data_IF_721613509671
#
_entry.id   IF_721613509671
#
_cell.length_a   1.000
_cell.length_b   1.000
_cell.length_c   1.000
_cell.angle_alpha   90.00
_cell.angle_beta   90.00
_cell.angle_gamma   90.00
#
_symmetry.space_group_name_H-M   'P 1'
#
loop_
_entity.id
_entity.type
_entity.pdbx_description
1 polymer ?
#
# COMPACT_ATOMS: atom_id res chain seq x y z
N UNK A 1 13.35 9.09 -12.52
CA UNK A 1 11.81 9.12 -12.86
C UNK A 1 12.31 9.10 -14.81
N UNK A 2 12.57 8.41 -15.66
CA UNK A 2 13.04 8.93 -16.69
C UNK A 2 11.43 9.12 -17.59
N UNK A 3 11.22 9.44 -19.35
CA UNK A 3 9.93 9.87 -19.45
C UNK A 3 9.94 8.66 -20.23
N UNK A 4 10.85 7.20 -20.51
CA UNK A 4 10.02 6.15 -20.54
C UNK A 4 9.54 5.73 -19.42
N UNK A 5 9.86 5.63 -18.19
CA UNK A 5 9.28 4.86 -17.19
C UNK A 5 7.67 5.67 -16.75
N UNK A 6 7.29 6.27 -17.52
CA UNK A 6 6.09 6.79 -16.57
C UNK A 6 4.80 6.28 -17.92
N UNK A 7 5.07 6.70 -19.31
CA UNK A 7 4.47 5.40 -20.45
C UNK A 7 4.40 4.42 -19.73
N UNK A 8 5.91 2.99 -19.43
CA UNK A 8 5.35 1.91 -18.71
C UNK A 8 4.41 1.93 -17.86
N UNK A 9 4.62 2.95 -16.78
CA UNK A 9 3.31 2.72 -15.39
C UNK A 9 2.17 2.94 -15.70
N UNK A 10 2.09 3.57 -16.73
CA UNK A 10 0.66 3.92 -17.38
C UNK A 10 0.03 2.77 -17.84
N UNK A 11 0.81 2.13 -18.71
CA UNK A 11 0.27 0.95 -19.49
C UNK A 11 0.14 -0.45 -18.74
N UNK A 12 0.84 -0.22 -17.24
CA UNK A 12 0.83 -1.42 -16.39
C UNK A 12 -0.46 -1.27 -15.62
N UNK A 13 -0.90 -0.12 -15.32
CA UNK A 13 -1.69 0.11 -14.84
C UNK A 13 -3.41 0.25 -15.23
N UNK A 14 -3.52 0.11 -16.63
CA UNK A 14 -4.36 -0.58 -17.71
C UNK A 14 -4.86 -1.95 -17.71
N UNK A 15 -3.00 -2.47 -17.59
CA UNK A 15 -3.66 -4.09 -18.02
C UNK A 15 -3.25 -4.91 -16.81
N UNK A 16 -3.29 -3.58 -15.74
CA UNK A 16 -3.60 -4.36 -14.44
C UNK A 16 -4.80 -5.17 -13.74
N UNK A 17 -4.60 -6.65 -13.53
CA UNK A 17 -6.11 -7.34 -12.68
C UNK A 17 -6.58 -6.57 -12.19
N UNK A 18 -7.79 -6.67 -11.59
CA UNK A 18 -8.77 -6.05 -11.00
C UNK A 18 -8.21 -6.16 -9.38
N UNK A 19 -7.46 -6.85 -9.04
CA UNK A 19 -6.86 -7.08 -7.66
C UNK A 19 -5.78 -6.05 -7.51
N UNK A 20 -5.29 -6.43 -8.02
CA UNK A 20 -3.78 -5.00 -8.36
C UNK A 20 -4.36 -3.56 -8.08
N UNK A 21 -5.28 -3.19 -9.20
CA UNK A 21 -5.94 -1.97 -8.98
C UNK A 21 -6.87 -1.31 -7.87
N UNK A 22 -7.00 -2.65 -6.81
CA UNK A 22 -7.64 -2.66 -5.65
C UNK A 22 -6.91 -2.60 -4.52
N UNK A 23 -5.41 -2.36 -4.95
CA UNK A 23 -4.81 -2.54 -3.96
C UNK A 23 -4.94 -0.76 -2.90
N UNK A 24 -4.86 -1.10 -1.40
CA UNK A 24 -4.81 -0.19 -1.07
C UNK A 24 -3.78 1.06 -1.03
N UNK A 25 -3.86 2.51 -0.88
CA UNK A 25 -2.42 3.26 -1.20
C UNK A 25 -1.82 3.63 0.37
N UNK A 26 -3.23 3.45 1.09
CA UNK A 26 -2.73 3.33 2.61
C UNK A 26 -3.08 2.78 3.38
N UNK A 27 -3.24 2.80 4.94
CA UNK A 27 -3.57 2.11 5.69
C UNK A 27 -5.16 2.13 6.24
N UNK A 28 -5.63 3.31 5.83
CA UNK A 28 -6.86 3.69 5.70
C UNK A 28 -8.33 3.03 5.16
N UNK A 29 -7.65 3.24 4.39
CA UNK A 29 -8.05 2.26 2.87
C UNK A 29 -8.20 0.74 2.60
N UNK A 30 -7.50 0.26 3.76
CA UNK A 30 -7.22 -1.16 4.28
C UNK A 30 -8.76 -1.96 4.87
N UNK A 31 -9.08 -3.09 4.58
CA UNK A 31 -10.73 -3.29 5.10
C UNK A 31 -9.49 -4.73 5.78
N UNK A 32 -10.58 -4.62 7.19
CA UNK A 32 -9.92 -5.69 7.96
C UNK A 32 -8.72 -5.34 8.81
N UNK A 33 -8.94 -6.55 9.28
CA UNK A 33 -7.76 -6.13 10.57
C UNK A 33 -7.64 -5.11 11.65
N UNK A 34 -8.64 -4.49 11.84
CA UNK A 34 -8.74 -3.64 12.75
C UNK A 34 -8.28 -4.22 14.25
N UNK A 35 -8.09 -5.47 14.51
CA UNK A 35 -7.37 -5.34 15.88
C UNK A 35 -5.93 -5.25 16.12
N UNK A 36 -5.41 -5.29 15.16
CA UNK A 36 -3.74 -5.15 14.87
C UNK A 36 -3.42 -3.84 14.08
N UNK A 37 -4.02 -3.19 13.21
CA UNK A 37 -4.09 -2.15 12.56
C UNK A 37 -4.19 -1.00 12.89
N UNK A 38 -5.71 -0.97 14.37
CA UNK A 38 -6.05 0.48 14.64
C UNK A 38 -5.20 1.12 15.11
N UNK A 39 -5.68 2.69 15.75
CA UNK A 39 -4.74 3.56 15.93
C UNK A 39 -3.69 3.33 17.38
N UNK A 40 -2.90 3.09 17.80
CA UNK A 40 -2.13 2.64 19.05
C UNK A 40 -1.52 1.12 19.31
N UNK A 41 -2.01 0.61 18.55
CA UNK A 41 -1.86 -1.04 17.82
C UNK A 41 -0.02 -1.26 17.96
N UNK A 42 0.85 -1.91 18.37
CA UNK A 42 2.28 -2.10 18.10
C UNK A 42 2.53 -2.18 17.12
N UNK A 43 1.62 -2.86 15.77
CA UNK A 43 1.91 -2.86 14.60
C UNK A 43 1.83 -1.78 13.82
N UNK A 44 0.43 -0.94 14.66
CA UNK A 44 0.52 0.04 13.25
C UNK A 44 1.24 1.32 13.82
N UNK A 45 1.76 1.27 14.96
CA UNK A 45 3.10 2.75 15.37
C UNK A 45 4.32 1.74 14.41
N UNK A 46 4.61 0.25 14.64
CA UNK A 46 6.14 0.21 14.03
C UNK A 46 6.07 0.70 12.89
N UNK A 47 4.73 0.28 11.81
CA UNK A 47 4.25 1.00 10.26
C UNK A 47 4.68 2.28 10.40
N UNK A 48 4.00 3.11 11.23
CA UNK A 48 4.32 4.62 11.10
C UNK A 48 5.23 5.21 11.17
N UNK A 49 6.42 4.52 12.31
CA UNK A 49 7.16 5.06 12.87
C UNK A 49 8.73 4.61 11.86
N UNK A 50 8.20 3.88 10.60
CA UNK A 50 9.38 2.78 9.74
C UNK A 50 10.28 1.64 10.55
N UNK A 51 10.05 1.41 11.42
CA UNK A 51 10.41 0.43 12.06
C UNK A 51 10.00 -0.92 12.47
N UNK A 52 10.43 -2.07 10.97
CA UNK A 52 10.40 -3.24 10.73
C UNK A 52 11.17 -4.16 11.95
N UNK A 53 10.42 -5.02 12.71
CA UNK A 53 11.19 -5.69 13.33
C UNK A 53 12.13 -6.77 12.79
N UNK A 54 12.97 -6.91 13.28
CA UNK A 54 13.92 -8.11 12.60
C UNK A 54 13.84 -9.19 13.09
#
# INVERSE_FOLDING_TARGET
MTLFDHRRQELQDRIAPLATRMRPRNLEEYFGQTHILAPGTVLRRAIEEDRLPS
#
